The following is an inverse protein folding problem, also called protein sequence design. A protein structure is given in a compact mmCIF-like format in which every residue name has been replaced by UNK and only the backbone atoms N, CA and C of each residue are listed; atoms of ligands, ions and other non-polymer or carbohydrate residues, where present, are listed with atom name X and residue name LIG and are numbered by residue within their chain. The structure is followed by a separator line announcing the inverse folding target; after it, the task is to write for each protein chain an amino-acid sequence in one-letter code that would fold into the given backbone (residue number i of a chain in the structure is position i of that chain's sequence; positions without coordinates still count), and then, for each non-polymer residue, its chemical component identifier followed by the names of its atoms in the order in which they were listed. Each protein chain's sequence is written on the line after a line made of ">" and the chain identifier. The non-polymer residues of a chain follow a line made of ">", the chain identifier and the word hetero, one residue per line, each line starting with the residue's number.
data_IF_155406861962
#
_entry.id   IF_155406861962
#
_cell.length_a   1.000
_cell.length_b   1.000
_cell.length_c   1.000
_cell.angle_alpha   90.00
_cell.angle_beta   90.00
_cell.angle_gamma   90.00
#
_symmetry.space_group_name_H-M   'P 1'
#
loop_
_entity.id
_entity.type
_entity.pdbx_description
1 polymer ?
#
# COMPACT_ATOMS: atom_id res chain seq x y z
N UNK A 1 -6.12 -0.15 -19.80
CA UNK A 1 -6.16 -1.66 -18.88
C UNK A 1 -5.31 -2.25 -19.73
N UNK A 2 -5.26 -2.60 -21.12
CA UNK A 2 -4.47 -4.01 -21.67
C UNK A 2 -2.88 -3.27 -21.76
N UNK A 3 -2.69 -1.87 -21.67
CA UNK A 3 -1.33 -2.01 -21.54
C UNK A 3 -0.64 -2.44 -20.30
N UNK A 4 -1.27 -1.88 -19.04
CA UNK A 4 -0.56 -2.63 -17.64
C UNK A 4 -0.95 -3.92 -17.46
N UNK A 5 -1.60 -4.57 -18.13
CA UNK A 5 -1.78 -6.19 -17.92
C UNK A 5 -0.77 -6.56 -19.05
N UNK A 6 -0.35 -6.05 -19.80
CA UNK A 6 1.10 -6.23 -20.93
C UNK A 6 2.43 -6.12 -20.38
N UNK A 7 2.16 -4.84 -19.79
CA UNK A 7 3.70 -4.33 -19.34
C UNK A 7 4.39 -4.32 -20.84
N UNK A 8 4.03 -3.86 -21.71
CA UNK A 8 4.55 -3.63 -22.96
C UNK A 8 4.52 -1.94 -23.57
N UNK A 9 5.80 -1.39 -23.61
CA UNK A 9 6.17 -0.14 -23.89
C UNK A 9 5.61 -0.02 -25.39
N UNK A 10 5.43 -0.86 -26.22
CA UNK A 10 5.25 -1.04 -28.01
C UNK A 10 3.66 -0.42 -27.79
N UNK A 11 2.82 -0.67 -26.79
CA UNK A 11 1.53 0.23 -27.16
C UNK A 11 1.21 1.50 -26.36
N UNK A 12 2.69 2.78 -25.87
CA UNK A 12 2.54 3.47 -25.22
C UNK A 12 1.77 4.78 -26.13
N UNK A 13 1.92 4.34 -27.58
CA UNK A 13 1.46 5.37 -28.40
C UNK A 13 -0.13 5.46 -28.39
N UNK A 14 -0.64 4.17 -27.90
CA UNK A 14 -2.19 4.71 -27.44
C UNK A 14 -2.89 5.77 -26.14
N UNK A 15 -1.70 5.72 -25.30
CA UNK A 15 -1.90 6.49 -23.90
C UNK A 15 -2.01 8.18 -24.68
N UNK A 16 -2.73 8.91 -23.84
CA UNK A 16 -2.54 10.30 -23.70
C UNK A 16 -0.78 10.92 -23.37
N UNK A 17 -0.87 11.49 -24.48
CA UNK A 17 1.03 12.17 -23.41
C UNK A 17 1.21 12.49 -22.03
N UNK A 18 0.27 12.92 -21.20
CA UNK A 18 0.93 13.02 -19.91
C UNK A 18 1.05 11.42 -19.10
N UNK A 19 0.31 10.43 -19.71
CA UNK A 19 0.16 9.50 -19.27
C UNK A 19 1.34 8.39 -19.76
N UNK A 20 1.95 8.94 -20.91
CA UNK A 20 2.96 8.43 -21.66
C UNK A 20 4.48 8.28 -21.10
N UNK A 21 4.51 9.84 -20.84
CA UNK A 21 5.83 10.15 -19.68
C UNK A 21 5.62 9.19 -18.38
N UNK A 22 4.52 9.13 -17.47
CA UNK A 22 4.46 8.21 -16.40
C UNK A 22 4.80 6.62 -16.63
N UNK A 23 3.94 6.55 -17.93
CA UNK A 23 4.44 4.93 -17.92
C UNK A 23 5.62 4.65 -18.44
N UNK A 24 6.12 4.98 -19.50
CA UNK A 24 7.53 5.06 -19.38
C UNK A 24 8.68 5.07 -18.06
N UNK A 25 8.62 6.55 -17.52
CA UNK A 25 8.82 6.23 -16.59
C UNK A 25 9.24 4.92 -15.22
N UNK A 26 7.67 4.54 -15.00
CA UNK A 26 7.68 3.57 -14.66
C UNK A 26 8.52 2.12 -15.14
N UNK A 27 8.08 1.76 -16.48
CA UNK A 27 8.69 0.61 -17.17
C UNK A 27 10.62 1.20 -17.18
N UNK A 28 11.31 2.01 -17.15
CA UNK A 28 12.35 2.52 -16.75
C UNK A 28 13.17 2.05 -15.61
N UNK A 29 12.48 2.39 -14.90
CA UNK A 29 12.72 2.02 -13.30
C UNK A 29 12.65 0.06 -12.85
N UNK A 30 11.59 -0.33 -13.37
CA UNK A 30 11.53 -1.41 -13.44
C UNK A 30 12.68 -2.56 -13.92
N UNK A 31 13.48 -1.84 -15.21
CA UNK A 31 13.96 -2.18 -16.05
C UNK A 31 15.23 -1.98 -15.24
N UNK A 32 16.08 -0.41 -15.10
CA UNK A 32 17.08 -0.56 -14.31
C UNK A 32 17.27 -1.46 -12.96
N UNK A 33 16.42 -1.62 -11.91
CA UNK A 33 15.72 -2.66 -10.90
C UNK A 33 16.38 -3.90 -11.54
N UNK A 34 15.43 -4.38 -12.56
CA UNK A 34 16.03 -5.96 -13.07
C UNK A 34 17.53 -6.34 -13.61
N UNK A 35 18.04 -5.41 -14.44
CA UNK A 35 19.64 -5.07 -14.98
C UNK A 35 20.16 -5.00 -13.77
N UNK A 36 20.13 -3.85 -12.37
CA UNK A 36 21.20 -4.46 -11.62
C UNK A 36 21.11 -5.37 -10.79
N UNK A 37 20.03 -5.95 -10.54
CA UNK A 37 19.68 -7.29 -9.07
C UNK A 37 20.07 -8.42 -10.75
N UNK A 38 20.02 -8.03 -11.68
CA UNK A 38 20.77 -9.48 -12.66
C UNK A 38 22.58 -9.27 -12.47
N UNK A 39 22.68 -8.81 -11.93
CA UNK A 39 24.63 -8.75 -11.60
C UNK A 39 24.53 -9.99 -10.23
N UNK A 40 23.63 -9.77 -9.61
CA UNK A 40 23.47 -10.51 -8.43
C UNK A 40 22.67 -11.64 -8.42
N UNK A 41 21.80 -11.87 -10.10
CA UNK A 41 21.61 -13.22 -10.51
C UNK A 41 20.08 -13.66 -9.50
N UNK A 42 19.56 -12.09 -8.70
CA UNK A 42 18.13 -11.81 -8.02
C UNK A 42 17.03 -11.40 -8.92
N UNK A 43 17.10 -11.62 -10.07
CA UNK A 43 16.17 -10.86 -11.61
C UNK A 43 14.93 -11.46 -11.28
N UNK A 44 14.66 -12.95 -10.37
CA UNK A 44 13.36 -13.09 -10.44
C UNK A 44 12.23 -12.33 -9.57
N UNK A 45 12.92 -11.65 -8.37
CA UNK A 45 12.48 -11.04 -7.36
C UNK A 45 11.84 -9.67 -7.73
N UNK A 46 11.95 -9.45 -8.86
CA UNK A 46 11.89 -7.87 -9.78
C UNK A 46 10.50 -8.42 -10.33
N UNK A 47 10.45 -10.03 -10.70
CA UNK A 47 8.83 -10.01 -11.58
C UNK A 47 7.47 -10.13 -10.57
N UNK A 48 7.88 -10.33 -8.88
CA UNK A 48 6.72 -10.27 -7.74
C UNK A 48 6.38 -9.00 -7.51
N UNK A 49 6.84 -8.16 -7.77
CA UNK A 49 6.97 -6.40 -8.29
C UNK A 49 6.55 -5.73 -8.86
N UNK A 50 6.74 -6.27 -10.11
CA UNK A 50 6.28 -6.07 -11.83
C UNK A 50 4.67 -6.64 -11.10
N UNK A 51 4.51 -7.83 -10.78
CA UNK A 51 3.33 -8.60 -10.39
C UNK A 51 2.03 -7.82 -9.62
N UNK A 52 2.86 -7.10 -8.46
CA UNK A 52 2.07 -6.66 -7.50
C UNK A 52 1.46 -4.73 -8.16
N UNK A 53 2.70 -4.21 -8.87
CA UNK A 53 2.18 -3.10 -9.13
C UNK A 53 1.41 -2.76 -10.48
N UNK A 54 0.90 -3.69 -11.46
CA UNK A 54 0.23 -4.48 -11.86
C UNK A 54 -1.43 -4.20 -11.53
N UNK A 55 -1.14 -5.20 -10.34
CA UNK A 55 -2.35 -5.62 -9.85
C UNK A 55 -2.80 -4.02 -8.69
N UNK A 56 -2.26 -3.40 -8.22
CA UNK A 56 -2.50 -1.68 -8.17
C UNK A 56 -2.69 -1.32 -8.73
N UNK A 57 -2.43 -1.30 -10.28
CA UNK A 57 -2.90 -0.38 -10.98
C UNK A 57 -4.36 -0.64 -11.49
N UNK A 58 -4.39 -2.11 -11.87
CA UNK A 58 -6.23 -2.88 -12.02
C UNK A 58 -6.98 -2.32 -10.72
N UNK A 59 -6.67 -2.25 -9.80
CA UNK A 59 -7.22 -1.87 -8.57
C UNK A 59 -7.59 -0.34 -8.38
N UNK A 60 -6.71 0.85 -8.64
CA UNK A 60 -6.97 1.99 -9.10
C UNK A 60 -8.05 2.44 -10.09
N UNK A 61 -7.79 1.45 -10.87
CA UNK A 61 -8.90 1.60 -12.23
C UNK A 61 -10.40 1.16 -11.94
N UNK A 62 -10.33 -0.49 -10.64
CA UNK A 62 -11.82 -0.20 -9.94
C UNK A 62 -12.61 0.95 -9.50
N UNK A 63 -11.56 1.23 -8.69
CA UNK A 63 -12.04 2.28 -7.77
C UNK A 63 -12.29 3.80 -8.77
N UNK A 64 -11.56 4.34 -9.82
CA UNK A 64 -11.96 5.26 -10.93
C UNK A 64 -13.25 4.77 -11.54
N UNK A 65 -13.83 3.29 -11.77
CA UNK A 65 -15.08 3.14 -12.39
C UNK A 65 -15.99 3.24 -10.98
N UNK A 66 -15.64 3.08 -9.57
CA UNK A 66 -17.01 3.81 -8.64
C UNK A 66 -16.88 4.89 -8.38
N UNK A 67 -16.02 5.77 -8.79
CA UNK A 67 -15.85 6.67 -8.76
C UNK A 67 -16.40 7.58 -10.09
N UNK A 68 -16.12 7.21 -11.16
CA UNK A 68 -17.22 7.08 -12.12
C UNK A 68 -18.50 7.29 -12.61
N UNK A 69 -18.75 6.49 -12.02
CA UNK A 69 -20.38 5.44 -11.88
C UNK A 69 -21.53 6.28 -10.54
N UNK A 70 -20.85 6.89 -9.71
CA UNK A 70 -21.31 7.18 -8.63
C UNK A 70 -21.53 5.81 -7.58
N UNK A 71 -21.07 4.53 -7.22
CA UNK A 71 -21.18 3.90 -6.57
C UNK A 71 -20.67 3.53 -5.85
N UNK A 72 -21.53 3.35 -4.23
CA UNK A 72 -21.59 3.00 -3.28
C UNK A 72 -21.34 1.82 -2.89
N UNK A 73 -19.62 0.83 -3.32
CA UNK A 73 -19.52 -0.29 -2.72
C UNK A 73 -20.20 -1.07 -1.53
N UNK A 74 -20.52 -1.88 -1.00
CA UNK A 74 -20.98 -2.72 0.83
C UNK A 74 -19.04 -2.23 1.28
N UNK A 75 -19.13 -2.35 2.39
CA UNK A 75 -17.93 -2.34 3.24
C UNK A 75 -17.61 -3.78 3.31
N UNK A 76 -17.44 -4.45 2.80
CA UNK A 76 -16.97 -6.05 2.66
C UNK A 76 -16.53 -5.87 1.23
N UNK A 77 -17.12 -5.65 0.34
CA UNK A 77 -16.66 -4.88 -1.22
C UNK A 77 -15.80 -4.19 -0.88
N UNK A 78 -15.48 -3.15 -0.86
CA UNK A 78 -15.14 -1.55 -0.18
C UNK A 78 -13.50 -2.31 0.29
N UNK A 79 -13.47 -3.51 1.29
CA UNK A 79 -12.49 -3.99 1.51
C UNK A 79 -11.30 -4.79 1.29
N UNK A 80 -12.12 -5.27 0.17
CA UNK A 80 -11.99 -6.10 -0.93
C UNK A 80 -10.62 -5.56 -2.09
N UNK A 81 -11.02 -4.54 -2.25
CA UNK A 81 -10.00 -3.42 -3.02
C UNK A 81 -9.67 -2.36 -2.53
N UNK A 82 -9.91 -2.09 -1.74
CA UNK A 82 -9.57 -0.66 -0.84
C UNK A 82 -7.81 -1.18 -0.32
N UNK A 83 -8.06 -1.83 0.42
CA UNK A 83 -6.73 -2.63 1.53
C UNK A 83 -5.73 -3.02 0.39
N UNK A 84 -6.36 -3.47 -0.63
CA UNK A 84 -4.41 -4.06 -1.70
C UNK A 84 -4.88 -2.48 -2.56
N UNK A 85 -5.49 -1.63 -2.61
CA UNK A 85 -5.60 -0.26 -3.27
C UNK A 85 -4.49 0.83 -2.35
N UNK A 86 -3.87 0.68 -1.61
CA UNK A 86 -3.39 1.41 -0.53
C UNK A 86 -2.16 1.37 -1.04
N UNK A 87 -1.63 0.40 -1.80
CA UNK A 87 -0.16 0.40 -2.31
C UNK A 87 0.87 -0.03 -1.47
N UNK A 88 0.47 -0.99 -0.59
CA UNK A 88 1.45 -1.40 0.60
C UNK A 88 2.76 -2.67 -0.18
N UNK A 89 1.45 -3.54 -0.84
CA UNK A 89 2.11 -4.49 -1.26
C UNK A 89 3.48 -4.47 -2.38
N UNK A 90 3.09 -3.60 -3.61
CA UNK A 90 4.09 -3.30 -4.37
C UNK A 90 5.57 -3.15 -3.79
N UNK A 91 5.29 -1.62 -2.35
CA UNK A 91 6.76 -1.20 -1.90
C UNK A 91 7.30 -2.41 -0.98
N UNK A 92 5.98 -3.10 -0.76
CA UNK A 92 6.86 -4.49 0.50
C UNK A 92 7.73 -5.70 -0.21
N UNK A 93 7.19 -5.76 -0.92
CA UNK A 93 7.73 -6.75 -2.17
C UNK A 93 9.06 -6.27 -2.40
N UNK A 94 8.89 -4.91 -3.39
CA UNK A 94 10.23 -4.18 -3.84
C UNK A 94 10.94 -3.85 -2.70
N UNK A 95 11.10 -3.53 -1.44
CA UNK A 95 11.76 -3.50 -0.51
C UNK A 95 12.33 -4.78 0.00
N UNK A 96 12.18 -6.52 -0.36
CA UNK A 96 12.49 -7.65 -0.06
C UNK A 96 13.57 -7.83 -0.57
N UNK A 97 13.72 -7.70 -2.29
CA UNK A 97 14.32 -8.09 -3.52
C UNK A 97 16.01 -7.72 -3.11
N UNK A 98 16.13 -7.00 -2.04
CA UNK A 98 17.40 -6.45 -1.52
C UNK A 98 17.70 -7.09 -0.24
N UNK A 99 16.73 -7.88 0.14
CA UNK A 99 17.49 -8.49 1.94
C UNK A 99 18.46 -9.71 1.41
N UNK A 100 18.60 -9.93 0.27
CA UNK A 100 19.96 -11.07 -0.37
C UNK A 100 19.11 -12.22 -0.27
N UNK A 101 20.29 -13.24 -0.66
CA UNK A 101 19.88 -14.61 -1.66
C UNK A 101 18.79 -15.53 -0.37
N UNK A 102 19.05 -15.42 0.99
CA UNK A 102 18.75 -16.10 2.12
C UNK A 102 17.49 -15.81 2.13
N UNK A 103 16.89 -14.66 1.94
CA UNK A 103 15.72 -13.91 2.66
C UNK A 103 14.66 -13.69 0.95
N UNK A 104 14.86 -13.16 0.26
CA UNK A 104 14.82 -12.78 -0.74
C UNK A 104 13.73 -14.23 -2.05
N UNK A 105 13.86 -15.28 -0.80
CA UNK A 105 13.46 -16.92 -2.02
C UNK A 105 12.09 -16.74 -2.30
N UNK A 106 11.67 -17.32 -3.42
CA UNK A 106 10.34 -17.61 -4.04
C UNK A 106 9.12 -17.98 -2.68
N UNK A 107 9.93 -18.89 -1.81
CA UNK A 107 8.65 -19.34 -0.62
C UNK A 107 8.59 -17.74 0.20
N UNK A 108 9.51 -17.56 0.51
CA UNK A 108 9.14 -16.11 1.19
C UNK A 108 8.41 -14.95 0.54
N UNK A 109 8.67 -14.74 -0.83
CA UNK A 109 7.69 -13.92 -1.68
C UNK A 109 6.38 -14.72 -1.69
N UNK A 110 6.16 -15.85 -2.22
CA UNK A 110 4.72 -16.49 -2.07
C UNK A 110 3.61 -16.58 -0.31
N UNK A 111 4.76 -16.38 0.14
CA UNK A 111 4.05 -16.54 1.68
C UNK A 111 3.25 -15.44 2.12
N UNK A 112 4.01 -14.09 2.29
CA UNK A 112 3.99 -12.64 1.91
C UNK A 112 2.45 -12.40 0.84
N UNK A 113 2.71 -13.06 -0.29
CA UNK A 113 1.69 -12.34 -1.62
C UNK A 113 0.82 -13.42 -1.20
N UNK A 114 0.20 -14.63 -0.75
CA UNK A 114 -0.80 -15.49 -0.61
C UNK A 114 -1.65 -15.39 0.89
N UNK A 115 -1.29 -14.57 1.63
CA UNK A 115 -1.85 -14.09 2.91
C UNK A 115 -0.88 -14.43 4.00
N UNK A 116 0.46 -13.49 4.49
CA UNK A 116 0.51 -13.62 5.50
C UNK A 116 -0.52 -12.43 6.61
N UNK A 117 -0.87 -13.09 8.30
CA UNK A 117 -1.74 -12.25 8.67
C UNK A 117 -1.90 -10.61 8.86
N UNK A 118 -0.37 -10.39 8.48
CA UNK A 118 0.40 -9.43 9.20
C UNK A 118 0.20 -8.43 7.73
N UNK A 119 0.56 -8.94 6.60
CA UNK A 119 0.08 -8.34 5.51
C UNK A 119 -1.08 -7.84 5.60
N UNK A 120 -2.37 -8.47 5.72
CA UNK A 120 -3.40 -8.10 5.61
C UNK A 120 -4.00 -7.26 6.79
N UNK A 121 -3.58 -7.08 8.01
CA UNK A 121 -2.80 -6.86 9.14
C UNK A 121 -2.61 -5.07 8.88
N UNK A 122 -1.81 -5.63 7.93
CA UNK A 122 -0.43 -3.58 7.85
C UNK A 122 -1.65 -3.09 7.20
N UNK A 123 -2.32 -3.80 5.96
CA UNK A 123 -3.01 -2.96 4.89
C UNK A 123 -4.38 -2.33 5.38
N UNK A 124 -4.69 -2.86 6.51
CA UNK A 124 -6.31 -2.46 7.74
C UNK A 124 -5.94 -1.39 7.96
N UNK A 125 -4.27 -1.35 8.68
CA UNK A 125 -4.21 -0.19 9.50
C UNK A 125 -3.93 1.03 8.82
N UNK A 126 -3.49 0.51 7.68
CA UNK A 126 -2.70 1.75 6.89
C UNK A 126 -4.12 2.36 6.24
N UNK A 127 -4.77 2.03 5.54
CA UNK A 127 -6.46 1.78 4.56
C UNK A 127 -7.10 2.71 5.79
N UNK A 128 -7.43 2.68 6.86
CA UNK A 128 -8.18 2.87 7.52
C UNK A 128 -7.74 4.22 8.43
N UNK A 129 -6.35 4.31 8.76
CA UNK A 129 -6.16 5.77 9.29
C UNK A 129 -5.64 6.40 8.11
N UNK A 130 -5.52 6.09 6.62
CA UNK A 130 -5.60 7.09 5.70
C UNK A 130 -7.52 7.63 5.17
N UNK A 131 -8.05 6.64 5.53
CA UNK A 131 -9.82 7.18 5.36
C UNK A 131 -9.96 7.90 6.19
N UNK A 132 -9.66 7.47 7.88
CA UNK A 132 -10.21 8.77 8.76
C UNK A 132 -9.67 10.04 8.71
N UNK A 133 -8.45 10.05 8.67
CA UNK A 133 -7.50 11.31 7.94
C UNK A 133 -8.21 12.32 6.90
N UNK A 134 -8.47 11.34 5.92
CA UNK A 134 -8.55 11.53 4.89
C UNK A 134 -10.35 11.81 3.98
N UNK A 135 -11.22 11.50 4.64
CA UNK A 135 -12.65 11.55 4.40
C UNK A 135 -13.44 12.65 4.14
N UNK A 136 -13.06 13.42 5.06
CA UNK A 136 -13.59 15.07 4.88
C UNK A 136 -12.79 15.91 3.68
N UNK A 137 -12.15 15.46 3.54
CA UNK A 137 -11.54 16.48 2.28
C UNK A 137 -11.41 15.94 0.93
N UNK A 138 -11.45 14.37 1.08
CA UNK A 138 -11.77 13.32 -0.38
C UNK A 138 -12.84 13.35 -0.41
N UNK A 139 -14.22 13.74 0.08
CA UNK A 139 -15.43 14.30 -0.32
C UNK A 139 -15.41 15.59 -0.85
N UNK A 140 -14.90 16.45 -0.76
CA UNK A 140 -15.28 17.68 -0.99
C UNK A 140 -14.41 17.86 -2.62
N UNK A 141 -13.88 16.89 -3.20
CA UNK A 141 -12.89 16.60 -4.40
C UNK A 141 -13.72 15.77 -5.24
N UNK A 142 -14.60 15.38 -4.47
CA UNK A 142 -15.40 13.82 -5.25
C UNK A 142 -14.43 12.76 -5.79
N UNK A 143 -14.43 12.04 -4.63
CA UNK A 143 -13.72 10.77 -4.53
C UNK A 143 -14.27 9.66 -4.17
N UNK A 144 -13.91 9.03 -4.38
CA UNK A 144 -14.62 7.27 -4.19
C UNK A 144 -14.48 7.37 -2.46
N UNK A 145 -16.09 6.30 -1.96
CA UNK A 145 -16.46 6.54 -0.97
C UNK A 145 -14.79 5.95 -0.07
N UNK A 146 -15.36 6.49 1.55
CA UNK A 146 -13.79 5.47 2.19
C UNK A 146 -14.63 4.83 2.99
N UNK A 147 -13.72 3.96 3.60
CA UNK A 147 -14.33 3.48 4.93
C UNK A 147 -14.84 3.38 5.71
N UNK A 148 -15.08 4.83 6.28
CA UNK A 148 -16.04 6.04 6.87
C UNK A 148 -17.73 5.55 6.13
N UNK A 149 -17.53 6.12 4.76
CA UNK A 149 -19.10 6.38 3.98
C UNK A 149 -19.14 4.97 3.82
N UNK A 150 -18.62 3.71 3.70
CA UNK A 150 -18.87 2.43 3.10
C UNK A 150 -19.71 1.78 4.44
N UNK A 151 -19.27 2.11 5.45
CA UNK A 151 -19.06 1.12 6.96
C UNK A 151 -20.56 1.92 7.00
N UNK A 152 -20.52 3.09 7.31
CA UNK A 152 -21.38 4.00 7.70
C UNK A 152 -22.89 3.74 6.88
N UNK A 153 -22.68 3.40 5.57
CA UNK A 153 -24.13 3.33 4.81
C UNK A 153 -24.63 1.82 4.85
N UNK A 154 -23.80 0.59 5.28
CA UNK A 154 -23.86 -0.55 5.17
C UNK A 154 -24.30 -0.53 6.32
N UNK A 155 -23.93 -0.29 7.59
CA UNK A 155 -25.03 -0.31 9.25
C UNK A 155 -25.78 0.35 9.45
N UNK A 156 -25.84 1.21 8.46
CA UNK A 156 -26.89 2.76 9.19
C UNK A 156 -26.31 3.14 10.75
N UNK A 157 -25.09 3.43 10.68
CA UNK A 157 -24.39 3.96 12.11
C UNK A 157 -24.62 5.55 11.71
N UNK A 158 -24.06 6.19 13.08
CA UNK A 158 -23.69 7.68 12.69
C UNK A 158 -22.27 7.70 12.16
N UNK A 159 -21.40 8.65 11.99
CA UNK A 159 -20.08 8.92 10.84
C UNK A 159 -18.62 8.64 12.62
N UNK A 160 -19.32 8.97 13.90
CA UNK A 160 -18.75 8.75 15.20
C UNK A 160 -18.49 7.29 15.39
N UNK A 161 -19.75 6.53 15.00
CA UNK A 161 -19.54 5.18 15.38
C UNK A 161 -19.25 4.62 14.17
N UNK A 162 -19.14 4.71 12.90
CA UNK A 162 -18.23 4.38 11.95
C UNK A 162 -16.62 4.23 12.12
N UNK A 163 -15.98 5.62 12.85
CA UNK A 163 -14.63 5.65 12.82
C UNK A 163 -14.29 5.05 14.30
N UNK A 164 -15.41 5.31 15.30
CA UNK A 164 -14.85 4.10 16.33
C UNK A 164 -14.60 2.26 15.82
N UNK A 165 -15.43 2.23 15.05
CA UNK A 165 -15.48 0.90 14.68
C UNK A 165 -14.04 0.27 14.04
N UNK A 166 -13.76 1.44 13.04
CA UNK A 166 -12.56 1.26 12.34
C UNK A 166 -11.65 1.19 13.09
N UNK A 167 -11.31 1.98 14.13
CA UNK A 167 -10.38 2.07 15.10
C UNK A 167 -10.11 0.81 15.85
N UNK A 168 -11.11 0.47 16.28
CA UNK A 168 -11.14 -1.05 16.79
C UNK A 168 -10.61 -2.13 15.61
N UNK A 169 -10.69 -2.19 14.41
CA UNK A 169 -10.47 -3.02 13.73
C UNK A 169 -9.06 -2.63 13.13
N UNK A 170 -8.25 -1.57 13.58
CA UNK A 170 -7.24 -1.11 13.04
C UNK A 170 -6.46 -1.73 14.66
N UNK A 171 -7.11 -1.41 15.97
CA UNK A 171 -6.40 -2.17 17.19
C UNK A 171 -6.29 -3.57 17.31
N UNK A 172 -7.51 -3.88 16.65
CA UNK A 172 -7.20 -5.54 16.26
C UNK A 172 -6.13 -6.39 15.50
N UNK A 173 -6.01 -5.30 14.51
CA UNK A 173 -4.62 -5.53 13.33
C UNK A 173 -3.26 -5.62 13.85
N UNK A 174 -3.38 -4.31 14.93
CA UNK A 174 -1.86 -4.65 15.63
C UNK A 174 -1.66 -5.75 16.46
N UNK A 175 -3.12 -6.35 17.10
CA UNK A 175 -2.80 -8.29 17.67
C UNK A 175 -2.07 -8.71 16.45
N UNK A 176 -2.45 -9.22 15.54
CA UNK A 176 -2.78 -9.41 14.27
C UNK A 176 -1.16 -9.39 14.01
N UNK A 177 -0.56 -8.30 13.95
CA UNK A 177 0.67 -7.97 13.73
C UNK A 177 1.83 -8.87 14.44
N UNK A 178 1.28 -8.34 15.74
CA UNK A 178 2.39 -9.01 16.54
C UNK A 178 2.05 -10.55 17.09
N UNK A 179 1.08 -10.89 16.94
CA UNK A 179 0.70 -12.65 16.85
C UNK A 179 1.59 -13.28 15.68
N UNK A 180 1.66 -12.61 14.60
CA UNK A 180 3.27 -13.43 13.35
C UNK A 180 4.40 -12.92 13.81
N UNK A 181 4.58 -12.43 14.90
CA UNK A 181 5.84 -12.10 14.91
C UNK A 181 6.73 -12.92 16.25
N UNK A 182 5.78 -13.86 17.02
CA UNK A 182 5.91 -14.73 17.71
C UNK A 182 6.36 -15.99 17.19
N UNK A 183 7.64 -16.60 17.77
CA UNK A 183 7.60 -17.96 17.28
C UNK A 183 7.17 -19.39 17.71
N UNK A 184 6.42 -20.16 16.30
CA UNK A 184 7.21 -20.31 15.45
C UNK A 184 7.06 -19.16 14.33
N UNK A 185 7.78 -18.81 13.90
CA UNK A 185 7.15 -17.59 12.47
C UNK A 185 6.66 -17.84 11.11
N UNK A 186 5.91 -17.73 10.46
CA UNK A 186 5.42 -18.05 9.44
C UNK A 186 6.46 -17.79 7.93
N UNK A 187 7.46 -16.85 7.97
CA UNK A 187 8.04 -16.51 7.31
C UNK A 187 9.37 -15.76 7.89
N UNK A 188 10.54 -15.17 7.43
CA UNK A 188 11.47 -14.56 7.53
C UNK A 188 11.37 -13.32 8.81
N UNK A 189 12.32 -13.62 9.76
CA UNK A 189 11.93 -12.37 10.91
C UNK A 189 12.28 -10.98 10.11
N UNK A 190 13.15 -11.04 9.41
CA UNK A 190 13.41 -9.67 8.50
C UNK A 190 12.55 -9.30 7.69
N UNK A 191 11.99 -10.05 7.01
CA UNK A 191 10.70 -10.14 5.66
C UNK A 191 9.40 -9.23 6.79
N UNK A 192 8.97 -10.27 7.89
CA UNK A 192 7.92 -9.59 9.04
C UNK A 192 8.21 -8.20 9.87
N UNK A 193 9.94 -7.84 9.91
CA UNK A 193 10.19 -6.62 10.47
C UNK A 193 9.79 -5.59 9.42
N UNK A 194 9.95 -5.57 8.24
CA UNK A 194 9.59 -4.78 7.00
C UNK A 194 8.01 -4.72 6.68
N UNK A 195 7.19 -5.51 7.14
CA UNK A 195 5.79 -5.60 7.20
C UNK A 195 5.15 -4.97 8.64
N UNK A 196 6.24 -4.79 9.38
CA UNK A 196 5.86 -3.97 10.51
C UNK A 196 5.86 -2.74 10.23
N UNK A 197 6.82 -2.60 9.97
CA UNK A 197 7.56 -1.25 9.85
C UNK A 197 6.89 -0.11 8.79
N UNK A 198 6.00 -0.92 7.90
CA UNK A 198 5.29 -0.16 7.00
C UNK A 198 3.59 -0.11 7.65
N UNK A 199 3.79 -0.82 8.63
CA UNK A 199 2.49 -0.49 9.38
C UNK A 199 2.39 0.42 10.11
N UNK A 200 3.90 0.49 10.85
CA UNK A 200 4.46 1.94 11.86
C UNK A 200 4.44 3.34 11.29
N UNK A 201 5.11 3.42 9.71
CA UNK A 201 4.85 4.50 8.99
C UNK A 201 3.77 4.65 8.40
N UNK A 202 2.85 3.61 7.94
CA UNK A 202 1.25 4.57 7.71
C UNK A 202 0.69 5.06 9.19
N UNK A 203 0.60 4.40 10.09
CA UNK A 203 0.32 4.78 11.26
C UNK A 203 0.99 6.26 12.06
N UNK A 204 2.09 5.88 11.50
CA UNK A 204 2.99 7.58 11.93
C UNK A 204 2.49 8.69 11.20
N UNK A 205 2.34 8.61 9.63
CA UNK A 205 1.64 9.52 8.83
C UNK A 205 0.06 9.97 9.09
N UNK A 206 -0.41 8.97 9.82
CA UNK A 206 -1.61 9.29 10.23
C UNK A 206 -2.49 9.39 11.16
N UNK A 207 -1.69 9.41 12.07
CA UNK A 207 -1.69 9.00 13.79
C UNK A 207 -2.84 10.22 14.52
N UNK A 208 -2.25 11.82 14.00
CA UNK A 208 -2.72 12.67 14.73
C UNK A 208 -4.48 13.08 14.13
N UNK A 209 -4.92 11.99 12.97
CA UNK A 209 -6.28 12.37 12.42
C UNK A 209 -5.90 13.02 10.88
N UNK A 210 -4.62 13.60 10.24
CA UNK A 210 -4.56 14.34 9.35
C UNK A 210 -3.37 13.37 8.29
N UNK A 211 -3.51 13.78 7.18
CA UNK A 211 -2.90 13.35 6.49
C UNK A 211 -1.40 14.01 6.21
N UNK A 212 -0.37 14.07 6.91
CA UNK A 212 0.68 14.30 6.31
C UNK A 212 1.73 14.18 5.26
N UNK A 213 1.11 12.90 4.28
CA UNK A 213 1.62 12.54 3.36
C UNK A 213 1.40 13.87 2.67
N UNK A 214 0.55 13.69 2.34
CA UNK A 214 -0.04 15.43 1.32
C UNK A 214 0.42 16.50 1.78
N UNK A 215 0.01 16.62 2.74
CA UNK A 215 0.17 17.66 3.58
C UNK A 215 2.18 17.46 4.89
N UNK A 216 2.79 17.53 4.01
CA UNK A 216 4.52 16.99 4.21
C UNK A 216 5.15 18.27 5.10
N UNK A 217 4.56 19.52 5.07
CA UNK A 217 4.94 20.43 5.75
C UNK A 217 4.77 19.95 7.40
N UNK A 218 3.68 19.17 7.58
CA UNK A 218 3.37 18.73 9.12
C UNK A 218 4.73 17.44 9.68
N UNK A 219 5.46 16.92 8.47
CA UNK A 219 6.87 16.34 8.71
C UNK A 219 8.28 16.75 8.76
N UNK A 220 7.90 18.26 8.07
CA UNK A 220 9.07 18.57 8.39
C UNK A 220 10.23 18.69 9.20
N UNK A 221 10.03 18.83 10.29
CA UNK A 221 10.60 18.81 11.62
C UNK A 221 10.57 17.25 11.78
N UNK A 222 10.33 16.12 11.38
CA UNK A 222 10.89 15.35 11.45
C UNK A 222 11.57 14.90 10.71
N UNK A 223 11.91 14.96 9.41
CA UNK A 223 12.75 15.16 8.11
C UNK A 223 13.75 15.82 8.39
N UNK A 224 14.08 16.84 8.76
CA UNK A 224 15.24 17.58 9.62
C UNK A 224 15.83 17.07 10.61
N UNK A 225 15.18 16.29 11.47
CA UNK A 225 15.90 15.77 12.54
C UNK A 225 16.81 14.14 12.03
N UNK A 226 16.19 13.60 11.15
CA UNK A 226 16.69 12.62 10.47
C UNK A 226 17.72 12.73 9.45
N UNK A 227 17.53 13.53 8.78
CA UNK A 227 18.44 13.56 7.58
C UNK A 227 19.08 15.08 7.62
N UNK A 228 19.23 16.01 8.44
CA UNK A 228 20.19 17.14 7.95
C UNK A 228 20.61 17.46 9.44
N UNK A 229 20.16 17.39 10.44
CA UNK A 229 20.66 17.83 11.80
C UNK A 229 21.58 16.05 12.38
N UNK A 230 23.09 16.62 13.11
CA UNK A 230 23.81 15.51 12.99
C UNK A 230 22.64 15.76 14.85
N UNK A 231 23.10 14.44 14.99
CA UNK A 231 23.16 14.46 16.91
C UNK A 231 24.20 14.95 17.25
N UNK A 232 23.77 15.97 18.49
CA UNK A 232 24.64 16.11 19.58
C UNK A 232 25.34 15.22 20.45
N UNK A 233 26.49 14.92 19.96
CA UNK A 233 27.50 13.97 20.64
C UNK A 233 28.31 14.48 21.94
#
# INVERSE_FOLDING_TARGET
>A
MVLTKKWDIGLIDTLPEYMKFIFKALLDIYREAEEELAKERRSYGISYAKQTMQELIMLYFTEAKWLYKGYIPSFDEYKSVALRSIGFLPVAVASFVDLGDFIATKDNFECILKNAKSVKATQTIVRFMDDIAGYKFEQKRGHIPSAVECYKNQHGVSEEEAVKELLLEVADSWKDINEELLNPTTASLPTLQRVLYFARSGHFIYDDGHDRYTHSLMMKRQVALLLTEPLAI
#
